data_IF_097872054634
#
_entry.id   IF_097872054634
#
_cell.length_a   1.000
_cell.length_b   1.000
_cell.length_c   1.000
_cell.angle_alpha   90.00
_cell.angle_beta   90.00
_cell.angle_gamma   90.00
#
_symmetry.space_group_name_H-M   'P 1'
#
loop_
_entity.id
_entity.type
_entity.pdbx_description
1 polymer ?
#
# COMPACT_ATOMS: atom_id res chain seq x y z
N UNK A 1 59.52 -11.12 -22.72
CA UNK A 1 60.16 -12.41 -22.35
C UNK A 1 59.14 -13.32 -21.56
N UNK A 2 58.58 -13.99 -22.50
CA UNK A 2 59.43 -16.02 -22.80
C UNK A 2 59.08 -16.65 -21.56
N UNK A 3 58.14 -17.16 -21.04
CA UNK A 3 58.04 -18.40 -21.94
C UNK A 3 57.97 -19.88 -20.29
N UNK A 4 57.10 -20.32 -20.24
CA UNK A 4 56.90 -21.69 -19.99
C UNK A 4 56.12 -22.72 -19.03
N UNK A 5 55.31 -22.89 -19.61
CA UNK A 5 54.87 -23.97 -19.90
C UNK A 5 54.99 -25.62 -19.39
N UNK A 6 54.40 -26.49 -18.80
CA UNK A 6 54.72 -27.46 -18.38
C UNK A 6 53.07 -27.87 -18.53
N UNK A 7 52.67 -29.05 -19.18
CA UNK A 7 51.61 -30.32 -19.11
C UNK A 7 51.81 -31.17 -18.48
N UNK A 8 50.47 -31.70 -17.88
CA UNK A 8 50.55 -33.19 -17.02
C UNK A 8 49.40 -33.63 -17.65
N UNK A 9 49.03 -34.51 -18.50
CA UNK A 9 47.97 -35.62 -18.57
C UNK A 9 47.80 -36.94 -17.90
N UNK A 10 47.04 -37.56 -18.07
CA UNK A 10 46.12 -37.95 -16.98
C UNK A 10 46.93 -39.83 -16.81
N UNK A 11 46.57 -40.20 -16.09
CA UNK A 11 46.50 -42.20 -16.03
C UNK A 11 45.54 -42.98 -15.52
N UNK A 12 44.62 -43.74 -16.19
CA UNK A 12 43.32 -44.37 -15.88
C UNK A 12 43.90 -45.98 -15.09
N UNK A 13 43.16 -46.46 -14.51
CA UNK A 13 42.30 -47.62 -13.88
C UNK A 13 42.17 -47.49 -12.82
N UNK A 14 40.62 -47.93 -12.09
CA UNK A 14 40.54 -49.37 -12.00
C UNK A 14 38.55 -49.48 -11.40
N UNK A 15 37.88 -50.33 -12.67
CA UNK A 15 37.56 -51.27 -12.39
C UNK A 15 36.02 -51.06 -11.47
N UNK A 16 35.15 -51.03 -12.62
CA UNK A 16 33.56 -51.37 -12.71
C UNK A 16 33.39 -52.78 -11.31
N UNK A 17 32.27 -52.91 -10.42
CA UNK A 17 31.64 -54.28 -10.23
C UNK A 17 30.08 -53.58 -9.69
N UNK A 18 28.76 -54.58 -10.30
CA UNK A 18 27.58 -54.25 -9.75
C UNK A 18 27.18 -55.10 -9.04
N UNK A 19 26.47 -54.23 -8.29
CA UNK A 19 25.58 -55.02 -7.05
C UNK A 19 23.65 -54.79 -7.80
N UNK A 20 23.87 -55.93 -7.94
CA UNK A 20 22.14 -56.93 -8.06
C UNK A 20 21.13 -56.04 -6.92
N UNK A 21 20.59 -56.14 -7.27
CA UNK A 21 18.74 -56.20 -7.03
C UNK A 21 18.73 -57.00 -6.09
N UNK A 22 17.92 -56.57 -4.51
CA UNK A 22 16.89 -57.84 -4.17
C UNK A 22 15.48 -57.94 -3.46
N UNK A 23 15.07 -58.02 -4.18
CA UNK A 23 13.20 -57.57 -3.51
C UNK A 23 13.41 -58.84 -2.38
N UNK A 24 12.29 -58.41 -1.53
CA UNK A 24 12.24 -59.49 -0.56
C UNK A 24 10.26 -59.27 0.30
N UNK A 25 9.79 -59.54 -0.57
CA UNK A 25 8.43 -58.94 -0.53
C UNK A 25 7.93 -60.16 1.75
N UNK A 26 6.82 -59.88 1.67
CA UNK A 26 6.31 -60.13 3.23
C UNK A 26 5.83 -61.34 3.76
N UNK A 27 6.47 -61.44 4.99
CA UNK A 27 5.24 -62.91 5.90
C UNK A 27 4.75 -62.85 7.09
N UNK A 28 3.56 -62.88 7.40
CA UNK A 28 2.97 -62.63 7.82
C UNK A 28 2.51 -63.57 9.48
N UNK A 29 2.54 -62.85 10.33
CA UNK A 29 2.40 -63.87 11.59
C UNK A 29 1.04 -63.36 12.02
N UNK A 30 -0.06 -64.28 12.03
CA UNK A 30 -1.18 -64.42 13.06
C UNK A 30 -1.26 -65.23 14.17
N UNK A 31 -1.70 -64.75 15.30
CA UNK A 31 -2.38 -65.11 16.65
C UNK A 31 -1.46 -65.43 17.64
N UNK A 32 -2.40 -65.15 18.81
CA UNK A 32 -2.55 -65.36 19.70
C UNK A 32 -3.63 -64.25 20.41
N UNK A 33 -4.55 -65.15 20.94
CA UNK A 33 -5.87 -64.68 21.68
C UNK A 33 -5.19 -64.98 23.37
N UNK A 34 -5.29 -64.23 24.40
CA UNK A 34 -5.21 -65.16 25.74
C UNK A 34 -6.05 -63.54 26.28
N UNK A 35 -7.17 -64.19 26.98
CA UNK A 35 -7.74 -63.29 28.36
C UNK A 35 -7.38 -63.11 29.17
N UNK A 36 -7.34 -62.01 30.19
CA UNK A 36 -7.51 -61.31 31.65
C UNK A 36 -8.51 -60.16 31.38
N UNK A 37 -9.66 -60.47 32.19
CA UNK A 37 -10.75 -59.45 32.69
C UNK A 37 -10.38 -59.24 34.14
N UNK A 38 -10.19 -58.07 33.98
CA UNK A 38 -11.01 -57.41 35.36
C UNK A 38 -9.78 -56.13 35.68
N UNK A 39 -10.99 -55.13 36.45
CA UNK A 39 -11.02 -53.92 36.71
C UNK A 39 -10.98 -52.44 36.05
N UNK A 40 -12.50 -51.78 36.56
CA UNK A 40 -12.32 -50.55 34.85
C UNK A 40 -11.63 -49.49 36.46
N UNK A 41 -11.01 -48.41 35.22
CA UNK A 41 -11.34 -47.29 35.61
C UNK A 41 -11.11 -46.46 34.08
N UNK A 42 -12.69 -46.16 33.74
CA UNK A 42 -12.78 -45.64 31.99
C UNK A 42 -11.78 -44.24 32.14
N UNK A 43 -10.82 -43.47 31.66
CA UNK A 43 -10.34 -42.52 31.70
C UNK A 43 -11.26 -41.99 30.05
N UNK A 44 -11.98 -41.55 30.23
CA UNK A 44 -12.09 -40.61 28.97
C UNK A 44 -11.49 -39.75 28.69
N UNK A 45 -10.43 -39.91 27.43
CA UNK A 45 -9.72 -39.48 26.69
C UNK A 45 -10.41 -37.96 25.91
N UNK A 46 -11.04 -37.15 26.49
CA UNK A 46 -11.52 -36.13 26.26
C UNK A 46 -10.44 -35.38 24.78
N UNK A 47 -10.65 -36.19 23.87
CA UNK A 47 -10.73 -35.55 22.49
C UNK A 47 -11.49 -34.46 22.20
N UNK A 48 -11.03 -33.22 22.35
CA UNK A 48 -11.90 -31.78 22.05
C UNK A 48 -11.69 -31.65 20.53
N UNK A 49 -13.14 -31.90 19.85
CA UNK A 49 -13.04 -31.49 18.46
C UNK A 49 -12.38 -30.59 17.59
N UNK A 50 -11.05 -30.71 17.63
CA UNK A 50 -10.70 -29.43 16.30
C UNK A 50 -11.69 -28.71 15.53
N UNK A 51 -12.70 -27.96 16.33
CA UNK A 51 -13.21 -26.93 15.08
C UNK A 51 -12.15 -26.17 14.03
N UNK A 52 -12.44 -27.47 12.93
CA UNK A 52 -11.99 -26.66 11.80
C UNK A 52 -12.46 -25.02 11.71
N UNK A 53 -12.05 -24.16 11.94
CA UNK A 53 -12.40 -22.59 12.01
C UNK A 53 -12.40 -22.55 10.35
N UNK A 54 -13.64 -22.64 9.64
CA UNK A 54 -13.86 -22.53 8.05
C UNK A 54 -14.25 -21.40 8.28
N UNK A 55 -13.45 -19.73 8.50
CA UNK A 55 -13.85 -19.01 8.60
C UNK A 55 -14.83 -18.58 6.99
N UNK A 56 -15.79 -18.64 6.50
CA UNK A 56 -16.25 -18.32 5.30
C UNK A 56 -15.31 -17.68 4.32
N UNK A 57 -14.81 -17.91 3.50
CA UNK A 57 -13.99 -17.18 2.59
C UNK A 57 -15.45 -15.75 2.03
N UNK A 58 -15.21 -14.77 2.36
CA UNK A 58 -15.85 -13.47 2.27
C UNK A 58 -15.63 -13.39 0.76
N UNK A 59 -16.98 -13.61 -0.08
CA UNK A 59 -16.78 -13.59 -1.43
C UNK A 59 -16.13 -12.24 -1.91
N UNK A 60 -15.14 -12.38 -2.88
CA UNK A 60 -14.44 -11.32 -3.32
C UNK A 60 -15.52 -10.30 -4.13
N UNK A 61 -15.43 -8.90 -3.71
CA UNK A 61 -16.25 -8.04 -4.28
C UNK A 61 -15.96 -8.40 -5.85
N UNK A 62 -17.43 -8.55 -6.62
CA UNK A 62 -17.30 -8.24 -8.04
C UNK A 62 -16.42 -6.97 -8.69
N UNK A 63 -16.76 -6.00 -7.82
CA UNK A 63 -16.34 -4.60 -8.74
C UNK A 63 -15.56 -3.91 -7.37
N UNK A 64 -14.42 -3.37 -8.06
CA UNK A 64 -14.11 -2.11 -7.36
C UNK A 64 -14.90 -1.03 -6.70
N UNK A 65 -14.90 -0.75 -5.42
CA UNK A 65 -15.80 0.39 -5.02
C UNK A 65 -15.88 1.66 -5.77
N UNK A 66 -14.45 2.34 -6.06
CA UNK A 66 -14.20 3.14 -6.95
C UNK A 66 -15.39 3.17 -8.36
N UNK A 67 -14.96 2.01 -9.15
CA UNK A 67 -15.86 1.73 -10.90
C UNK A 67 -17.60 2.24 -10.22
N UNK A 68 -17.69 1.65 -8.73
CA UNK A 68 -19.30 1.15 -8.67
C UNK A 68 -20.18 2.44 -9.31
N UNK A 69 -20.69 2.54 -10.03
CA UNK A 69 -22.35 3.02 -10.74
C UNK A 69 -21.30 4.22 -12.03
N UNK A 70 -20.25 3.45 -12.52
CA UNK A 70 -19.64 4.08 -13.64
C UNK A 70 -19.88 3.16 -15.29
N UNK A 71 -20.26 3.82 -16.07
CA UNK A 71 -20.63 2.92 -17.25
C UNK A 71 -19.58 3.06 -18.01
N UNK A 72 -19.13 1.49 -18.30
CA UNK A 72 -17.83 1.01 -18.42
C UNK A 72 -17.61 0.61 -20.02
N UNK A 73 -18.14 1.82 -20.66
CA UNK A 73 -18.49 1.60 -22.02
C UNK A 73 -18.46 3.10 -22.25
N UNK A 74 -18.81 3.82 -21.69
CA UNK A 74 -18.64 5.23 -21.85
C UNK A 74 -16.86 5.10 -20.84
N UNK A 75 -16.77 4.86 -20.09
CA UNK A 75 -15.09 4.65 -19.78
C UNK A 75 -14.26 4.07 -20.65
N UNK A 76 -14.97 2.59 -21.36
CA UNK A 76 -13.56 2.18 -22.46
C UNK A 76 -13.40 3.16 -23.48
N UNK A 77 -14.48 3.85 -23.73
CA UNK A 77 -14.27 4.75 -25.14
C UNK A 77 -13.50 6.28 -24.66
N UNK A 78 -13.42 6.93 -23.51
CA UNK A 78 -12.51 7.56 -23.02
C UNK A 78 -11.13 7.18 -22.79
N UNK A 79 -10.95 6.17 -22.23
CA UNK A 79 -9.83 5.41 -21.64
C UNK A 79 -9.24 4.87 -23.95
N UNK A 80 -10.04 4.14 -24.81
CA UNK A 80 -9.16 4.43 -25.87
C UNK A 80 -8.78 5.76 -26.57
N UNK A 81 -9.64 6.72 -26.32
CA UNK A 81 -9.68 8.12 -27.16
C UNK A 81 -8.01 8.52 -26.53
N UNK A 82 -8.04 9.02 -25.01
CA UNK A 82 -6.83 9.00 -24.74
C UNK A 82 -5.94 8.47 -25.08
N UNK A 83 -5.96 6.96 -24.65
CA UNK A 83 -4.62 6.09 -25.14
C UNK A 83 -4.00 6.53 -26.57
N UNK A 84 -4.85 6.54 -27.61
CA UNK A 84 -4.93 6.97 -28.82
C UNK A 84 -4.00 7.83 -29.16
N UNK A 85 -4.22 9.19 -28.45
CA UNK A 85 -3.93 10.59 -28.14
C UNK A 85 -2.42 10.62 -27.75
N UNK A 86 -2.04 9.79 -26.89
CA UNK A 86 -0.74 9.80 -26.68
C UNK A 86 0.21 8.73 -27.35
N UNK A 87 1.90 9.82 -27.55
CA UNK A 87 2.80 8.89 -28.21
C UNK A 87 3.26 7.91 -27.13
N UNK A 88 4.36 7.08 -27.11
CA UNK A 88 5.07 6.24 -26.40
C UNK A 88 5.79 6.89 -25.38
N UNK A 89 6.23 8.26 -25.43
CA UNK A 89 6.84 8.82 -23.99
C UNK A 89 6.23 9.36 -22.93
N UNK A 90 4.51 9.81 -23.79
CA UNK A 90 3.57 10.18 -23.08
C UNK A 90 3.13 9.28 -22.14
N UNK A 91 3.00 7.76 -22.94
CA UNK A 91 2.48 6.50 -22.34
C UNK A 91 3.17 6.04 -21.10
N UNK A 92 4.04 6.32 -21.13
CA UNK A 92 5.65 5.88 -20.68
C UNK A 92 5.33 6.72 -19.15
N UNK A 93 5.40 8.07 -19.03
CA UNK A 93 5.51 9.26 -18.80
C UNK A 93 4.06 9.10 -17.48
N UNK A 94 2.47 8.40 -17.74
CA UNK A 94 1.71 7.79 -17.40
C UNK A 94 1.97 7.12 -16.02
N UNK A 95 2.85 6.63 -16.29
CA UNK A 95 3.25 5.57 -15.06
C UNK A 95 4.29 6.10 -13.73
N UNK A 96 4.50 7.35 -14.37
CA UNK A 96 5.71 8.02 -13.16
C UNK A 96 4.73 9.14 -12.35
N UNK A 97 5.54 8.89 -10.96
CA UNK A 97 4.57 9.94 -10.40
C UNK A 97 5.82 10.46 -9.30
N UNK A 98 6.12 11.83 -9.70
CA UNK A 98 7.04 12.39 -8.84
C UNK A 98 6.94 12.90 -7.39
N UNK A 99 7.92 13.16 -6.61
CA UNK A 99 7.03 13.80 -5.17
C UNK A 99 7.84 15.37 -5.28
N UNK A 100 6.97 16.22 -4.99
CA UNK A 100 6.95 17.41 -5.04
C UNK A 100 6.26 18.32 -3.67
N UNK A 101 7.49 19.34 -3.30
CA UNK A 101 7.13 19.96 -1.93
C UNK A 101 6.23 21.01 -2.52
N UNK A 102 4.94 21.29 -1.90
CA UNK A 102 3.89 22.62 -2.70
C UNK A 102 4.74 24.32 -2.22
N UNK A 103 5.66 24.45 -2.87
CA UNK A 103 6.13 25.70 -2.77
C UNK A 103 5.48 26.20 -4.30
N UNK A 104 4.80 27.95 -3.99
CA UNK A 104 4.32 28.33 -5.18
C UNK A 104 5.34 29.21 -6.01
N UNK A 105 6.42 29.76 -5.36
CA UNK A 105 8.05 30.09 -6.17
C UNK A 105 8.08 29.14 -6.97
N UNK A 106 7.95 27.37 -7.02
CA UNK A 106 8.31 27.26 -7.94
C UNK A 106 7.91 26.92 -9.30
N UNK A 107 6.20 27.07 -9.09
CA UNK A 107 5.12 26.62 -10.01
C UNK A 107 5.76 26.66 -11.48
N UNK A 108 6.20 27.83 -12.31
CA UNK A 108 6.62 27.99 -14.22
C UNK A 108 7.30 26.99 -13.87
N UNK A 109 8.27 26.21 -12.70
CA UNK A 109 9.33 25.15 -13.31
C UNK A 109 8.58 23.93 -13.26
N UNK A 110 8.03 24.00 -12.41
CA UNK A 110 7.37 22.55 -12.42
C UNK A 110 6.16 22.05 -13.20
N UNK A 111 5.12 23.27 -13.85
CA UNK A 111 4.55 23.26 -14.83
C UNK A 111 5.72 22.87 -16.21
N UNK A 112 6.62 23.56 -16.41
CA UNK A 112 7.60 23.42 -17.35
C UNK A 112 7.98 22.04 -17.61
N UNK A 113 8.19 21.28 -16.48
CA UNK A 113 9.08 19.72 -16.12
C UNK A 113 7.41 18.75 -16.51
N UNK A 114 6.71 18.95 -15.97
CA UNK A 114 5.60 18.18 -16.10
C UNK A 114 5.20 18.17 -17.39
N UNK A 115 4.84 19.01 -18.18
CA UNK A 115 4.64 19.07 -19.66
C UNK A 115 5.84 18.52 -20.43
N UNK A 116 7.00 18.75 -20.04
CA UNK A 116 8.08 18.04 -20.60
C UNK A 116 8.41 16.50 -20.12
N UNK A 117 8.09 16.40 -19.02
CA UNK A 117 8.05 14.79 -18.41
C UNK A 117 6.89 13.69 -18.58
N UNK A 118 5.67 14.61 -18.76
CA UNK A 118 4.09 14.16 -19.27
C UNK A 118 3.67 13.00 -17.82
N UNK A 119 3.85 13.76 -16.77
CA UNK A 119 3.67 13.20 -15.54
C UNK A 119 2.62 12.29 -15.85
N UNK A 120 1.97 11.28 -14.79
CA UNK A 120 0.81 10.21 -14.77
C UNK A 120 0.30 11.06 -13.95
N UNK A 121 0.82 11.42 -12.29
CA UNK A 121 0.48 12.11 -11.48
C UNK A 121 1.79 13.14 -10.59
N UNK A 122 1.13 12.95 -9.20
CA UNK A 122 2.30 13.97 -8.29
C UNK A 122 1.92 13.16 -6.86
N UNK A 123 3.00 12.80 -6.48
CA UNK A 123 2.89 13.09 -4.25
C UNK A 123 2.87 14.49 -3.88
N UNK A 124 2.34 14.96 -3.31
CA UNK A 124 2.57 15.82 -2.74
C UNK A 124 3.05 15.36 -1.10
N UNK A 125 4.10 16.50 -1.05
CA UNK A 125 4.68 16.40 0.66
C UNK A 125 4.52 17.72 1.23
N UNK A 126 5.67 18.16 2.53
CA UNK A 126 4.95 18.81 3.23
C UNK A 126 4.83 20.33 3.06
N UNK A 127 3.73 20.91 3.19
CA UNK A 127 2.95 22.46 3.05
C UNK A 127 1.75 23.03 3.54
N UNK A 128 1.31 23.75 3.04
CA UNK A 128 0.14 24.38 3.56
C UNK A 128 -1.22 23.80 2.47
N UNK A 129 -2.18 23.70 2.77
CA UNK A 129 -3.54 24.24 2.37
C UNK A 129 -3.42 24.68 1.31
N UNK A 130 -3.51 26.52 1.11
CA UNK A 130 -3.65 26.78 -0.05
C UNK A 130 -2.41 26.50 -1.09
N UNK A 131 -1.10 26.70 -0.50
CA UNK A 131 -0.03 26.39 -1.21
C UNK A 131 -0.37 25.47 -2.20
N UNK A 132 -0.62 24.41 -1.75
CA UNK A 132 -1.07 22.84 -2.57
C UNK A 132 -2.26 23.04 -3.50
N UNK A 133 -3.28 23.78 -3.16
CA UNK A 133 -4.29 24.01 -3.52
C UNK A 133 -4.29 24.71 -5.18
N UNK A 134 -3.00 25.91 -4.52
CA UNK A 134 -2.62 26.86 -5.81
C UNK A 134 -1.77 25.57 -7.22
N UNK A 135 -1.36 24.82 -6.21
CA UNK A 135 -0.33 24.31 -7.48
C UNK A 135 -0.79 23.10 -8.07
N UNK A 136 -1.95 22.78 -7.58
CA UNK A 136 -2.85 21.38 -8.08
C UNK A 136 -3.57 22.04 -9.32
N UNK A 137 -4.34 23.13 -8.93
CA UNK A 137 -4.83 24.09 -9.80
C UNK A 137 -4.16 24.40 -11.67
N UNK A 138 -3.07 24.57 -10.83
CA UNK A 138 -2.10 24.85 -11.61
C UNK A 138 -1.35 24.06 -12.60
N UNK A 139 -1.30 23.25 -11.95
CA UNK A 139 -0.77 21.81 -12.92
C UNK A 139 -1.55 20.85 -13.17
N UNK A 140 -3.34 21.18 -13.12
CA UNK A 140 -4.22 20.21 -13.55
C UNK A 140 -4.26 21.14 -15.03
N UNK A 141 -4.64 22.35 -14.75
CA UNK A 141 -5.35 23.42 -16.15
C UNK A 141 -4.48 23.16 -17.03
N UNK A 142 -2.70 22.87 -17.22
CA UNK A 142 -1.60 22.85 -17.90
C UNK A 142 -1.39 21.44 -18.27
N UNK A 143 -1.92 20.77 -17.74
CA UNK A 143 -1.28 18.79 -18.30
C UNK A 143 -2.86 18.31 -19.31
N UNK A 144 -1.84 17.79 -20.52
CA UNK A 144 -2.49 17.29 -21.18
C UNK A 144 -3.55 16.10 -20.78
N UNK A 145 -3.46 14.84 -19.63
CA UNK A 145 -4.63 14.28 -19.38
C UNK A 145 -4.15 14.57 -17.82
N UNK A 146 -5.42 14.69 -17.27
CA UNK A 146 -5.56 15.13 -16.08
C UNK A 146 -4.66 14.20 -14.77
N UNK A 147 -3.65 14.92 -13.90
CA UNK A 147 -2.98 14.32 -13.29
C UNK A 147 -3.88 13.39 -11.68
N UNK A 148 -3.08 12.37 -11.03
CA UNK A 148 -3.55 11.35 -10.20
C UNK A 148 -3.03 12.53 -9.19
N UNK A 149 -3.56 13.33 -8.38
CA UNK A 149 -3.03 14.20 -6.74
C UNK A 149 -2.88 12.74 -5.90
N UNK A 150 -1.78 12.99 -5.30
CA UNK A 150 -1.59 11.98 -3.91
C UNK A 150 -1.01 13.08 -2.76
N UNK A 151 -1.43 12.16 -1.80
CA UNK A 151 -1.14 12.62 -0.41
C UNK A 151 -0.94 11.37 0.28
N UNK A 152 0.42 11.34 1.46
CA UNK A 152 0.00 10.61 2.75
C UNK A 152 -0.91 11.15 3.52
N UNK A 153 -1.74 10.93 4.06
CA UNK A 153 -2.97 10.63 5.05
C UNK A 153 -3.56 9.79 5.51
N UNK A 154 -2.07 9.12 6.49
CA UNK A 154 -2.51 8.19 7.55
C UNK A 154 -3.37 8.22 8.61
N UNK A 155 -3.10 9.81 8.87
CA UNK A 155 -3.86 10.49 10.08
C UNK A 155 -4.50 11.40 9.88
N UNK A 156 -4.61 11.96 8.31
CA UNK A 156 -5.50 13.16 7.56
C UNK A 156 -4.32 13.47 7.30
N UNK A 157 -5.02 14.73 6.37
CA UNK A 157 -4.00 15.56 5.59
C UNK A 157 -2.96 16.53 6.66
N UNK A 158 -3.31 16.65 8.07
CA UNK A 158 -2.45 17.47 8.97
C UNK A 158 -0.83 16.42 9.15
N UNK A 159 -0.92 15.45 8.45
CA UNK A 159 0.29 14.20 8.28
C UNK A 159 1.60 15.17 7.45
N UNK A 160 0.87 16.19 6.55
CA UNK A 160 1.84 16.49 5.57
C UNK A 160 1.05 18.26 5.56
N UNK A 161 0.05 18.46 5.67
CA UNK A 161 -0.29 19.84 5.65
C UNK A 161 -0.63 20.49 7.22
N UNK A 162 0.36 21.50 7.29
CA UNK A 162 0.53 21.88 8.94
C UNK A 162 -1.08 22.59 9.20
N UNK A 163 -1.49 23.09 8.16
CA UNK A 163 -2.79 24.02 8.77
C UNK A 163 -4.09 23.22 8.66
N UNK A 164 -3.62 22.12 8.36
CA UNK A 164 -5.28 21.14 8.23
C UNK A 164 -5.39 20.41 9.65
N UNK A 165 -7.08 19.77 10.09
CA UNK A 165 -6.88 19.28 10.93
C UNK A 165 -6.43 18.26 11.50
N UNK A 166 -5.89 17.75 12.93
CA UNK A 166 -5.09 16.83 12.83
C UNK A 166 -6.14 15.85 13.70
N UNK A 167 -5.84 14.54 13.25
CA UNK A 167 -6.42 13.47 13.83
C UNK A 167 -5.59 12.36 14.95
N UNK A 168 -6.08 11.91 15.23
CA UNK A 168 -4.94 10.51 16.42
C UNK A 168 -4.80 9.78 15.66
N UNK A 169 -3.12 8.93 16.23
CA UNK A 169 -3.08 7.75 15.00
C UNK A 169 -3.61 6.87 14.97
N UNK A 170 -3.58 6.25 14.07
CA UNK A 170 -4.36 4.77 13.75
C UNK A 170 -4.08 3.53 15.08
N UNK A 171 -3.32 4.21 15.95
CA UNK A 171 -3.11 2.68 16.90
C UNK A 171 -3.88 3.45 18.23
N UNK A 172 -3.98 4.44 18.51
CA UNK A 172 -5.17 4.82 19.58
C UNK A 172 -6.64 4.41 19.32
N UNK A 173 -7.35 4.62 17.51
CA UNK A 173 -8.39 4.28 17.32
C UNK A 173 -8.58 2.33 16.82
N UNK A 174 -7.35 1.83 16.84
CA UNK A 174 -7.56 0.46 16.86
C UNK A 174 -8.16 -0.47 17.77
N UNK A 175 -8.29 0.01 18.69
CA UNK A 175 -8.80 -0.83 19.94
C UNK A 175 -10.61 -0.06 20.11
N UNK A 176 -10.76 0.88 19.28
CA UNK A 176 -12.39 1.24 19.55
C UNK A 176 -13.62 0.02 18.43
N UNK A 177 -13.94 -0.07 19.09
CA UNK A 177 -15.34 -1.16 18.52
C UNK A 177 -16.26 -0.78 17.41
N UNK A 178 -16.44 0.50 17.39
CA UNK A 178 -17.16 1.32 16.19
C UNK A 178 -16.88 0.90 15.21
N UNK A 179 -16.68 0.61 14.47
CA UNK A 179 -16.43 0.45 13.02
C UNK A 179 -16.96 1.67 12.18
N UNK A 180 -18.29 2.18 12.39
CA UNK A 180 -18.63 3.30 12.19
C UNK A 180 -17.98 4.62 11.58
N UNK A 181 -17.13 4.75 13.17
CA UNK A 181 -16.80 5.60 13.71
C UNK A 181 -15.18 5.76 12.31
N UNK A 182 -14.74 5.14 12.40
CA UNK A 182 -13.58 4.81 11.48
C UNK A 182 -13.56 4.94 10.32
N UNK A 183 -15.37 4.33 9.56
CA UNK A 183 -15.84 4.87 8.42
C UNK A 183 -15.83 6.24 8.36
N UNK A 184 -16.78 6.63 9.01
CA UNK A 184 -17.24 8.38 8.90
C UNK A 184 -15.63 8.91 8.98
N UNK A 185 -14.67 8.47 9.81
CA UNK A 185 -13.29 9.54 10.03
C UNK A 185 -13.15 9.09 8.43
N UNK A 186 -12.66 8.11 7.34
CA UNK A 186 -12.47 8.03 6.16
C UNK A 186 -12.83 9.40 5.39
N UNK A 187 -14.43 9.06 5.33
CA UNK A 187 -15.30 9.62 4.34
C UNK A 187 -14.64 11.07 4.92
N UNK A 188 -14.84 11.69 6.05
CA UNK A 188 -14.27 13.46 6.45
C UNK A 188 -12.83 13.42 5.62
N UNK A 189 -12.12 12.17 5.97
CA UNK A 189 -10.71 12.92 5.02
C UNK A 189 -10.85 12.61 3.69
N UNK A 190 -11.75 11.77 2.94
CA UNK A 190 -11.98 12.30 1.53
C UNK A 190 -12.83 13.23 1.23
N UNK A 191 -13.99 13.90 1.94
CA UNK A 191 -14.16 15.41 1.90
C UNK A 191 -13.14 16.45 1.24
N UNK A 192 -12.13 16.30 2.54
CA UNK A 192 -11.29 17.10 2.73
C UNK A 192 -10.33 17.13 1.44
N UNK A 193 -9.72 16.03 0.96
CA UNK A 193 -9.04 15.33 -0.03
C UNK A 193 -9.59 15.76 -0.99
N UNK A 194 -11.13 16.42 -1.47
CA UNK A 194 -11.58 16.56 -2.90
C UNK A 194 -11.59 18.23 -3.04
N UNK A 195 -11.53 18.64 -1.83
CA UNK A 195 -11.74 19.85 -1.55
C UNK A 195 -10.20 20.45 -2.25
N UNK A 196 -8.85 19.65 -1.97
CA UNK A 196 -7.98 20.04 -2.04
C UNK A 196 -7.93 19.48 -3.27
N UNK A 197 -8.57 18.93 -4.50
CA UNK A 197 -8.14 17.92 -5.87
C UNK A 197 -7.25 16.87 -5.46
N UNK A 198 -7.48 16.02 -4.26
CA UNK A 198 -6.40 15.04 -4.11
C UNK A 198 -7.53 14.09 -4.46
N UNK A 199 -6.65 12.85 -5.53
CA UNK A 199 -7.83 11.74 -5.69
C UNK A 199 -7.70 10.69 -5.49
N UNK A 200 -5.71 10.25 -4.61
CA UNK A 200 -5.50 9.01 -3.92
C UNK A 200 -5.00 9.55 -2.35
N UNK A 201 -5.54 9.00 -1.58
CA UNK A 201 -4.66 8.91 -0.35
C UNK A 201 -3.69 7.44 -0.21
N UNK A 202 -2.15 7.75 0.16
CA UNK A 202 -1.66 6.48 0.11
C UNK A 202 -2.06 6.08 2.00
N UNK A 203 -3.17 5.92 2.61
CA UNK A 203 -3.96 4.86 3.60
C UNK A 203 -4.95 3.83 3.09
N UNK A 204 -5.26 3.29 4.16
CA UNK A 204 -5.07 2.93 4.94
C UNK A 204 -3.50 2.26 5.34
N UNK A 205 -2.44 2.30 6.27
CA UNK A 205 -1.73 1.36 6.62
C UNK A 205 -2.32 0.02 7.58
N UNK A 206 -2.12 -1.26 6.35
CA UNK A 206 -2.56 -2.40 6.80
C UNK A 206 -1.64 -3.35 7.71
N UNK A 207 -0.11 -2.85 7.56
CA UNK A 207 1.01 -3.58 8.78
C UNK A 207 0.59 -3.82 10.12
N UNK A 208 0.62 -5.39 10.39
CA UNK A 208 0.22 -5.79 11.72
C UNK A 208 1.42 -5.52 12.60
N UNK A 209 1.64 -4.59 13.71
CA UNK A 209 2.43 -4.21 14.02
C UNK A 209 2.67 -5.48 15.60
N UNK A 210 3.28 -6.51 14.76
CA UNK A 210 3.85 -7.35 15.72
C UNK A 210 5.22 -7.39 16.86
N UNK A 211 5.77 -6.22 15.72
CA UNK A 211 7.24 -6.33 16.67
C UNK A 211 6.80 -4.97 17.65
N UNK A 212 6.82 -4.73 18.68
CA UNK A 212 7.31 -3.68 19.24
C UNK A 212 8.05 -2.39 19.71
N UNK A 213 9.44 -3.31 18.44
CA UNK A 213 10.36 -1.93 18.00
C UNK A 213 10.67 -2.32 17.33
N UNK A 214 9.09 -2.45 15.92
CA UNK A 214 9.76 -1.45 15.19
C UNK A 214 9.49 -0.46 15.22
N UNK A 215 10.94 0.27 14.23
CA UNK A 215 10.98 1.30 14.34
C UNK A 215 9.99 2.57 13.33
N UNK A 216 9.69 1.82 11.97
CA UNK A 216 8.74 2.73 11.30
C UNK A 216 7.42 2.81 10.89
N UNK A 217 6.74 1.50 11.27
CA UNK A 217 5.11 1.32 11.49
C UNK A 217 4.69 1.32 12.93
N UNK A 218 4.96 1.01 14.43
CA UNK A 218 4.13 1.76 15.66
C UNK A 218 3.00 2.02 15.55
N UNK A 219 2.90 3.29 16.12
CA UNK A 219 1.41 4.14 16.28
C UNK A 219 1.25 4.27 14.39
N UNK A 220 1.21 3.86 13.77
CA UNK A 220 0.94 4.07 12.24
C UNK A 220 0.11 2.94 11.87
N UNK A 221 -0.11 1.85 12.84
CA UNK A 221 -0.58 0.44 12.44
C UNK A 221 -2.14 0.90 13.61
N UNK A 222 -3.00 -0.31 12.91
CA UNK A 222 -4.76 0.21 13.78
C UNK A 222 -3.91 -1.14 15.03
N UNK A 223 -3.25 -1.74 15.25
CA UNK A 223 -2.64 -2.79 15.95
C UNK A 223 -1.94 -4.01 15.52
N UNK A 224 -2.13 -4.75 16.40
CA UNK A 224 -0.77 -5.75 16.77
C UNK A 224 -1.78 -7.66 16.61
N UNK A 225 -2.99 -7.42 15.77
CA UNK A 225 -3.72 -8.77 15.50
C UNK A 225 -4.11 -8.22 14.21
N UNK A 226 -4.02 -9.47 12.88
CA UNK A 226 -4.24 -9.36 11.71
C UNK A 226 -5.82 -9.04 11.82
N UNK A 227 -6.99 -9.50 12.47
CA UNK A 227 -8.46 -9.25 12.54
C UNK A 227 -8.81 -7.63 12.58
N UNK A 228 -7.81 -7.13 13.99
CA UNK A 228 -8.32 -5.90 13.83
C UNK A 228 -7.55 -4.72 12.83
N UNK A 229 -6.60 -5.10 12.93
CA UNK A 229 -6.04 -4.12 11.50
C UNK A 229 -6.76 -4.11 10.46
N UNK A 230 -7.31 -5.25 9.76
CA UNK A 230 -8.40 -5.52 8.76
C UNK A 230 -9.50 -5.09 8.80
N UNK A 231 -10.43 -5.14 9.64
CA UNK A 231 -11.34 -4.30 10.31
C UNK A 231 -11.29 -2.90 10.13
N UNK A 232 -10.20 -2.47 10.70
CA UNK A 232 -10.17 -0.71 10.49
C UNK A 232 -9.62 -0.57 9.45
N UNK A 233 -8.85 -1.06 9.14
CA UNK A 233 -8.05 -0.55 7.87
C UNK A 233 -9.07 -0.62 6.43
N UNK A 234 -10.16 -1.80 6.12
CA UNK A 234 -11.22 -1.82 5.79
C UNK A 234 -11.91 -0.39 5.61
N UNK A 235 -12.54 -0.46 6.93
CA UNK A 235 -13.93 0.35 7.11
C UNK A 235 -13.40 1.80 7.16
N UNK A 236 -11.89 1.93 7.27
CA UNK A 236 -11.43 3.18 6.58
C UNK A 236 -10.93 3.34 4.76
N UNK A 237 -10.87 2.99 4.41
CA UNK A 237 -10.40 2.62 2.79
C UNK A 237 -12.11 2.95 2.17
N UNK A 238 -13.12 1.80 2.76
CA UNK A 238 -14.38 2.26 2.50
C UNK A 238 -14.84 3.79 2.26
N UNK A 239 -14.91 4.12 3.77
CA UNK A 239 -15.00 5.98 3.92
C UNK A 239 -14.10 6.65 2.79
N UNK A 240 -12.80 6.27 2.62
CA UNK A 240 -12.19 6.70 1.88
C UNK A 240 -13.02 6.90 -0.25
N UNK A 241 -13.06 5.40 -0.16
CA UNK A 241 -13.70 5.24 -1.48
C UNK A 241 -14.98 5.80 -1.99
N UNK A 242 -16.10 5.42 -1.10
CA UNK A 242 -17.21 5.78 -1.54
C UNK A 242 -17.22 7.35 -1.21
N UNK A 243 -16.76 8.10 -0.41
CA UNK A 243 -16.10 9.48 -0.67
C UNK A 243 -15.57 9.89 -1.84
N UNK A 244 -15.03 9.01 -2.80
CA UNK A 244 -14.22 9.70 -4.06
C UNK A 244 -13.21 9.89 -3.72
N UNK A 245 -12.26 9.09 -3.59
CA UNK A 245 -10.64 9.09 -2.90
C UNK A 245 -10.50 7.60 -3.13
N UNK A 246 -9.56 7.50 -3.80
CA UNK A 246 -8.76 5.70 -3.89
C UNK A 246 -7.93 5.65 -2.60
N UNK A 247 -8.36 4.86 -1.63
CA UNK A 247 -7.18 4.26 -0.96
C UNK A 247 -6.10 3.20 -1.12
N UNK A 248 -5.04 3.27 -0.36
CA UNK A 248 -4.28 2.66 -0.65
C UNK A 248 -3.60 1.95 0.25
N UNK A 249 -3.79 0.48 0.51
CA UNK A 249 -2.96 -0.14 1.61
C UNK A 249 -1.77 -0.36 1.33
N UNK A 250 -0.96 -0.25 2.53
CA UNK A 250 0.10 -0.19 2.70
C UNK A 250 0.82 -0.73 3.85
N UNK A 251 2.08 -1.56 3.74
CA UNK A 251 2.90 -1.60 3.05
C UNK A 251 3.50 -3.19 2.57
N UNK A 252 2.93 -3.81 1.29
CA UNK A 252 3.04 -4.80 0.79
C UNK A 252 3.65 -5.31 0.66
N UNK A 253 4.70 -6.47 0.93
CA UNK A 253 3.41 -7.82 2.08
C UNK A 253 3.20 -7.53 3.23
N UNK A 254 3.63 -6.97 3.88
CA UNK A 254 3.58 -6.41 5.55
C UNK A 254 4.72 -6.36 5.97
N UNK A 255 5.28 -4.81 6.59
CA UNK A 255 5.95 -4.42 7.15
C UNK A 255 6.28 -4.23 9.13
N UNK A 256 4.83 -4.72 9.02
CA UNK A 256 5.37 -4.79 11.08
C UNK A 256 6.10 -5.58 11.89
N UNK A 257 6.67 -6.51 11.25
CA UNK A 257 7.69 -7.47 11.91
C UNK A 257 9.08 -6.97 11.60
N UNK A 258 9.42 -6.01 11.01
CA UNK A 258 11.13 -5.96 10.62
C UNK A 258 11.29 -4.78 11.98
N UNK A 259 12.83 -4.93 12.03
CA UNK A 259 13.46 -4.44 13.14
C UNK A 259 14.29 -2.92 12.41
N UNK A 260 14.16 -2.97 10.77
CA UNK A 260 15.41 -1.87 10.78
C UNK A 260 14.31 -1.12 9.80
N UNK A 261 14.49 -0.22 9.34
CA UNK A 261 13.87 1.28 8.71
C UNK A 261 14.14 1.27 6.96
N UNK A 262 13.25 0.78 6.59
CA UNK A 262 13.56 0.69 5.15
C UNK A 262 14.25 1.82 4.48
N UNK A 263 14.05 2.97 4.89
CA UNK A 263 14.47 4.43 4.67
C UNK A 263 15.77 4.36 4.46
N UNK A 264 16.76 3.35 5.40
CA UNK A 264 18.17 3.52 5.31
C UNK A 264 18.61 2.02 4.96
N UNK A 265 18.10 1.02 4.76
CA UNK A 265 18.29 -0.48 4.85
C UNK A 265 17.15 -1.03 3.50
N UNK A 266 17.52 -2.12 3.68
CA UNK A 266 16.50 -3.23 3.11
C UNK A 266 16.05 -4.10 4.35
N UNK A 267 15.64 -4.10 4.50
CA UNK A 267 14.99 -4.97 6.17
C UNK A 267 14.49 -6.09 5.44
N UNK A 268 14.52 -7.31 6.38
CA UNK A 268 14.05 -8.65 5.66
C UNK A 268 13.01 -9.10 6.83
N UNK A 269 12.14 -9.55 6.21
CA UNK A 269 10.72 -10.49 6.79
C UNK A 269 11.20 -11.78 6.48
N UNK A 270 11.34 -12.48 7.96
CA UNK A 270 12.20 -14.19 7.69
C UNK A 270 11.22 -15.13 8.11
N UNK A 271 9.73 -14.47 8.14
CA UNK A 271 8.09 -15.46 8.36
C UNK A 271 8.54 -16.18 7.66
N UNK A 272 7.52 -17.11 7.47
CA UNK A 272 7.48 -18.62 6.17
C UNK A 272 5.90 -18.24 5.76
N UNK A 273 5.61 -18.58 4.79
CA UNK A 273 5.09 -18.38 4.29
C UNK A 273 3.20 -18.84 5.10
N UNK A 274 3.36 -19.96 5.99
CA UNK A 274 2.35 -19.96 6.65
C UNK A 274 2.13 -18.75 7.36
N UNK A 275 3.06 -18.13 8.17
CA UNK A 275 3.09 -17.48 9.14
C UNK A 275 2.59 -16.30 8.27
N UNK A 276 3.04 -15.57 7.27
CA UNK A 276 3.02 -14.32 6.37
C UNK A 276 1.22 -14.51 6.19
N UNK A 277 0.46 -16.42 5.78
CA UNK A 277 -0.86 -15.90 5.24
C UNK A 277 -1.37 -15.67 6.53
N UNK A 278 -1.42 -15.91 7.22
CA UNK A 278 -2.13 -15.85 8.33
C UNK A 278 -2.15 -14.31 9.39
N UNK A 279 -0.87 -13.66 9.19
CA UNK A 279 -0.35 -12.78 9.94
C UNK A 279 -0.31 -11.41 8.51
N UNK A 280 0.48 -11.06 7.99
CA UNK A 280 0.78 -10.37 7.13
C UNK A 280 0.12 -10.15 6.02
N UNK A 281 -0.35 -11.17 5.09
CA UNK A 281 -1.77 -11.26 4.02
C UNK A 281 -2.36 -11.14 4.63
N UNK A 282 -3.16 -11.12 5.91
CA UNK A 282 -4.25 -11.47 6.14
C UNK A 282 -5.46 -10.16 5.80
N UNK A 283 -4.82 -8.58 6.32
CA UNK A 283 -5.22 -7.14 5.88
C UNK A 283 -5.39 -7.18 4.32
N UNK A 284 -4.42 -7.50 3.32
CA UNK A 284 -4.84 -7.44 2.54
C UNK A 284 -5.27 -8.16 1.64
N UNK A 285 -5.76 -9.61 2.04
CA UNK A 285 -7.06 -10.19 1.61
C UNK A 285 -8.14 -9.44 2.03
N UNK A 286 -8.45 -8.78 3.23
CA UNK A 286 -9.96 -8.56 3.42
C UNK A 286 -9.82 -7.15 2.76
N UNK A 287 -9.05 -6.38 2.84
CA UNK A 287 -9.11 -5.20 2.07
C UNK A 287 -9.37 -5.61 0.41
N UNK A 288 -8.84 -6.35 -0.48
CA UNK A 288 -9.13 -6.93 -1.64
C UNK A 288 -10.62 -7.31 -1.65
N UNK A 289 -10.72 -8.27 -0.70
CA UNK A 289 -12.53 -8.56 -0.66
C UNK A 289 -13.53 -7.58 -0.58
N UNK A 290 -13.35 -6.45 0.35
CA UNK A 290 -14.14 -5.14 0.43
C UNK A 290 -13.97 -4.82 -1.03
N UNK A 291 -13.63 -4.87 -2.30
CA UNK A 291 -13.39 -4.22 -3.32
C UNK A 291 -12.74 -2.89 -3.09
N UNK A 292 -11.53 -2.63 -2.83
CA UNK A 292 -10.87 -1.63 -2.35
C UNK A 292 -9.73 -1.31 -3.23
N UNK A 293 -9.27 -0.11 -3.85
CA UNK A 293 -8.59 -0.36 -4.90
C UNK A 293 -7.25 -0.05 -5.34
N UNK A 294 -6.65 0.24 -4.55
CA UNK A 294 -5.23 0.42 -3.99
C UNK A 294 -4.21 -0.33 -3.37
N UNK A 295 -2.85 -0.39 -3.60
CA UNK A 295 -1.69 -1.26 -2.82
C UNK A 295 -0.34 -0.77 -3.39
N UNK A 296 0.27 -0.48 -2.14
CA UNK A 296 1.59 0.01 -2.43
C UNK A 296 2.49 -0.93 -1.45
N UNK A 297 3.33 -1.69 -2.85
CA UNK A 297 4.25 -2.49 -2.70
C UNK A 297 5.77 -1.78 -1.72
N UNK A 298 6.37 -2.68 -0.78
CA UNK A 298 7.53 -2.34 0.15
C UNK A 298 8.75 -2.32 -0.64
N UNK A 299 9.41 -1.78 -0.07
CA UNK A 299 11.20 -2.00 0.24
C UNK A 299 11.48 -3.25 0.92
N UNK A 300 11.11 -4.26 1.11
CA UNK A 300 11.24 -5.53 1.76
C UNK A 300 11.77 -6.68 1.54
N UNK A 301 12.88 -7.35 1.92
CA UNK A 301 12.87 -8.91 1.29
C UNK A 301 12.23 -9.60 2.09
N UNK A 302 11.68 -10.72 1.15
CA UNK A 302 10.59 -11.73 1.80
C UNK A 302 11.01 -13.04 1.12
N UNK A 303 12.27 -13.73 1.78
CA UNK A 303 12.83 -15.12 1.36
C UNK A 303 11.54 -16.17 1.27
N UNK A 304 10.44 -16.23 1.86
CA UNK A 304 9.43 -17.41 2.00
C UNK A 304 9.08 -17.02 0.55
N UNK A 305 8.66 -15.90 -0.06
CA UNK A 305 8.72 -15.59 -1.69
C UNK A 305 9.24 -15.47 -2.59
N UNK A 306 10.45 -14.95 -2.37
CA UNK A 306 11.46 -14.49 -3.48
C UNK A 306 12.94 -14.74 -2.72
N UNK A 307 13.39 -15.45 -2.95
CA UNK A 307 14.80 -15.92 -2.43
C UNK A 307 16.15 -15.36 -2.79
N UNK A 308 15.86 -14.62 -4.12
CA UNK A 308 16.88 -13.85 -4.87
C UNK A 308 17.50 -12.38 -4.61
N UNK A 309 16.65 -11.98 -3.36
CA UNK A 309 17.07 -11.04 -2.14
C UNK A 309 16.59 -9.82 -2.38
N UNK A 310 15.89 -9.66 -4.03
CA UNK A 310 15.41 -8.48 -4.43
C UNK A 310 14.22 -8.05 -3.24
N UNK A 311 14.03 -6.68 -3.51
CA UNK A 311 12.94 -5.95 -2.60
C UNK A 311 11.52 -6.44 -3.51
N UNK A 312 10.56 -6.40 -2.30
CA UNK A 312 9.24 -6.69 -3.01
C UNK A 312 8.69 -6.03 -4.13
N UNK A 313 9.06 -4.72 -3.96
CA UNK A 313 8.29 -3.65 -5.19
C UNK A 313 9.04 -4.00 -6.51
N UNK A 314 10.18 -4.87 -6.54
CA UNK A 314 11.33 -5.37 -7.63
C UNK A 314 11.08 -6.96 -7.66
N UNK A 315 10.49 -7.87 -7.30
CA UNK A 315 10.22 -8.99 -7.23
C UNK A 315 9.19 -9.46 -8.14
N UNK A 316 9.03 -9.58 -9.34
CA UNK A 316 7.77 -10.20 -9.93
C UNK A 316 7.43 -11.25 -9.25
N UNK A 317 8.14 -12.12 -8.48
CA UNK A 317 7.27 -12.91 -7.73
C UNK A 317 6.54 -12.70 -6.57
N UNK A 318 6.84 -11.22 -6.06
CA UNK A 318 5.77 -10.91 -4.86
C UNK A 318 4.75 -9.84 -5.29
N UNK A 319 5.33 -9.27 -6.47
CA UNK A 319 4.30 -8.22 -7.38
C UNK A 319 3.23 -8.89 -8.07
N UNK A 320 3.81 -9.55 -8.74
CA UNK A 320 3.04 -9.99 -9.78
C UNK A 320 2.31 -11.24 -9.34
N UNK A 321 3.43 -12.39 -9.34
CA UNK A 321 2.69 -13.97 -8.76
C UNK A 321 1.82 -14.10 -7.56
N UNK A 322 2.25 -13.60 -6.68
CA UNK A 322 1.53 -13.43 -5.04
C UNK A 322 0.79 -12.04 -5.55
N UNK A 323 0.91 -11.01 -5.43
CA UNK A 323 -0.24 -10.14 -5.21
C UNK A 323 -1.45 -10.34 -5.97
N UNK A 324 -1.00 -10.21 -7.81
CA UNK A 324 -1.91 -10.41 -8.70
C UNK A 324 -2.28 -11.24 -9.19
N UNK A 325 -1.73 -12.57 -9.33
CA UNK A 325 -1.89 -13.55 -9.73
C UNK A 325 -2.89 -14.85 -8.11
N UNK A 326 -2.18 -15.08 -7.26
CA UNK A 326 -2.55 -15.72 -6.15
C UNK A 326 -3.67 -15.30 -5.03
N UNK A 327 -3.22 -13.66 -4.92
CA UNK A 327 -4.42 -13.26 -4.17
C UNK A 327 -5.39 -12.27 -5.37
N UNK A 328 -5.44 -12.55 -6.42
CA UNK A 328 -6.63 -11.83 -7.50
C UNK A 328 -6.45 -10.02 -7.03
N UNK A 329 -5.49 -9.45 -6.61
CA UNK A 329 -5.66 -8.14 -6.74
C UNK A 329 -5.71 -7.65 -7.97
N UNK A 330 -7.12 -6.65 -8.17
CA UNK A 330 -7.13 -6.05 -9.59
C UNK A 330 -6.94 -4.46 -9.62
N UNK A 331 -7.15 -3.73 -8.49
CA UNK A 331 -6.92 -2.45 -8.61
C UNK A 331 -5.13 -1.95 -9.27
N UNK A 332 -5.19 -0.60 -8.61
CA UNK A 332 -3.68 0.31 -8.83
C UNK A 332 -2.84 -0.31 -7.70
N UNK A 333 -1.47 -0.60 -8.31
CA UNK A 333 -0.07 -0.95 -7.66
C UNK A 333 0.69 -0.16 -7.87
N UNK A 334 0.90 0.63 -6.41
CA UNK A 334 2.36 1.91 -6.63
C UNK A 334 3.30 1.15 -5.95
N UNK A 335 4.80 1.81 -6.32
CA UNK A 335 5.84 1.48 -5.23
C UNK A 335 5.96 2.43 -4.14
N UNK A 336 6.56 1.99 -3.22
CA UNK A 336 6.71 2.61 -2.59
C UNK A 336 7.79 3.58 -2.92
N UNK A 337 8.49 4.89 -2.66
CA UNK A 337 9.02 5.62 -2.80
C UNK A 337 10.67 5.09 -3.33
N UNK A 338 10.58 4.90 -4.80
CA UNK A 338 11.91 4.46 -5.23
C UNK A 338 12.89 4.89 -4.76
N UNK A 339 13.14 6.38 -4.70
CA UNK A 339 14.30 7.41 -4.21
C UNK A 339 14.75 6.69 -2.34
N UNK A 340 13.89 5.77 -2.05
CA UNK A 340 14.94 5.54 -1.03
C UNK A 340 15.74 4.17 -1.12
N UNK A 341 16.34 3.96 0.04
CA UNK A 341 17.66 2.84 -0.30
C UNK A 341 17.45 1.33 0.00
N UNK A 342 16.79 1.80 0.05
CA UNK A 342 15.82 -0.36 0.42
C UNK A 342 15.34 -0.08 -1.57
N UNK A 343 15.40 0.60 -2.48
CA UNK A 343 14.53 0.22 -3.64
C UNK A 343 16.04 0.04 -4.59
N UNK A 344 17.07 -0.06 -3.72
CA UNK A 344 18.69 -0.04 -4.81
C UNK A 344 18.75 -1.69 -5.67
N UNK A 345 19.29 -1.42 -6.62
CA UNK A 345 19.54 -2.66 -7.51
C UNK A 345 20.89 -2.75 -7.29
N UNK A 346 21.59 -3.41 -8.00
CA UNK A 346 22.96 -4.27 -8.07
C UNK A 346 23.48 -4.00 -9.80
N UNK A 347 24.87 -3.32 -9.85
CA UNK A 347 24.64 -3.27 -11.40
C UNK A 347 23.80 -2.77 -12.25
N UNK A 348 24.09 -1.58 -13.41
CA UNK A 348 23.46 -1.22 -14.51
C UNK A 348 21.80 -1.16 -14.50
N UNK A 349 21.34 -1.62 -13.51
CA UNK A 349 20.00 -1.76 -13.75
C UNK A 349 19.43 -0.50 -13.23
N UNK A 350 18.21 -0.02 -13.38
CA UNK A 350 17.69 1.09 -13.41
C UNK A 350 16.40 0.24 -12.61
N UNK A 351 15.87 0.77 -11.42
CA UNK A 351 15.31 0.74 -10.19
C UNK A 351 13.78 0.98 -10.76
N UNK A 352 13.54 1.80 -11.71
CA UNK A 352 12.28 1.84 -12.16
C UNK A 352 11.80 0.92 -13.33
N UNK A 353 13.07 0.33 -14.57
CA UNK A 353 12.93 -0.67 -15.28
C UNK A 353 12.40 -1.93 -14.05
N UNK A 354 13.24 -2.31 -13.19
CA UNK A 354 13.37 -3.39 -12.77
C UNK A 354 11.46 -3.03 -11.78
N UNK A 355 11.57 -2.23 -11.24
CA UNK A 355 9.71 -2.02 -10.43
C UNK A 355 8.39 -2.58 -11.19
N UNK A 356 8.66 -1.68 -12.61
CA UNK A 356 7.76 -1.59 -13.54
C UNK A 356 8.06 -3.64 -14.29
N UNK A 357 9.06 -4.03 -14.45
CA UNK A 357 8.83 -5.97 -14.72
C UNK A 357 8.17 -6.21 -13.52
N UNK A 358 8.77 -6.13 -12.38
CA UNK A 358 7.86 -6.29 -11.04
C UNK A 358 6.28 -6.50 -11.16
N UNK A 359 5.63 -5.66 -11.54
CA UNK A 359 4.33 -5.65 -12.04
C UNK A 359 3.77 -4.31 -11.41
N UNK A 360 4.42 -3.35 -11.00
CA UNK A 360 3.86 -1.88 -10.65
C UNK A 360 3.34 -1.33 -11.64
N UNK A 361 2.22 -0.61 -11.58
CA UNK A 361 1.11 0.56 -12.14
C UNK A 361 1.90 1.41 -12.36
N UNK A 362 2.03 2.24 -11.03
CA UNK A 362 2.97 3.58 -11.03
C UNK A 362 4.04 3.44 -9.67
N UNK A 363 4.96 3.86 -10.85
CA UNK A 363 6.73 4.04 -10.21
C UNK A 363 6.54 5.47 -9.25
N UNK A 364 6.42 5.71 -7.76
CA UNK A 364 6.39 6.77 -7.44
C UNK A 364 7.88 7.18 -6.55
N UNK A 365 7.69 8.04 -6.66
CA UNK A 365 9.21 9.08 -6.56
C UNK A 365 10.59 8.22 -7.19
N UNK A 366 10.73 8.37 -7.74
CA UNK A 366 11.73 8.28 -8.88
C UNK A 366 12.62 9.45 -8.61
N UNK A 367 14.16 9.01 -8.28
CA UNK A 367 15.48 10.24 -8.02
C UNK A 367 15.39 11.11 -8.91
N UNK A 368 14.87 10.71 -10.29
CA UNK A 368 15.25 11.77 -11.55
C UNK A 368 13.51 10.72 -12.79
N UNK A 369 12.93 11.91 -12.34
CA UNK A 369 11.63 11.24 -13.05
C UNK A 369 11.99 11.26 -14.73
N UNK A 370 12.89 12.00 -15.24
CA UNK A 370 13.32 12.24 -16.66
C UNK A 370 13.69 11.00 -17.11
N UNK A 371 15.21 10.62 -16.63
CA UNK A 371 15.71 9.51 -16.31
C UNK A 371 15.01 8.46 -16.11
N UNK A 372 14.22 7.82 -15.43
CA UNK A 372 13.34 7.24 -15.36
C UNK A 372 12.98 6.52 -16.32
N UNK A 373 11.91 7.75 -17.01
CA UNK A 373 11.44 7.52 -18.92
C UNK A 373 12.37 6.95 -19.20
N UNK A 374 13.22 7.72 -19.54
CA UNK A 374 14.13 7.39 -20.66
C UNK A 374 14.92 5.88 -20.43
N UNK A 375 14.91 5.53 -19.06
CA UNK A 375 15.69 3.85 -19.10
C UNK A 375 14.89 3.07 -19.29
N UNK A 376 13.21 3.28 -18.83
CA UNK A 376 11.54 2.47 -19.58
C UNK A 376 12.00 2.39 -21.38
N UNK A 377 12.03 3.69 -21.71
CA UNK A 377 12.22 3.30 -23.30
C UNK A 377 12.98 2.87 -23.95
N UNK A 378 14.20 3.05 -23.29
CA UNK A 378 15.66 2.60 -23.87
C UNK A 378 15.16 0.43 -23.43
N UNK A 379 14.96 0.58 -22.19
CA UNK A 379 14.41 -1.11 -21.82
C UNK A 379 13.22 -1.67 -23.05
N UNK A 380 12.21 -0.78 -23.44
CA UNK A 380 11.46 -0.97 -24.31
C UNK A 380 12.36 -1.76 -25.81
N UNK A 381 13.20 -0.61 -26.07
CA UNK A 381 13.89 -0.83 -27.05
C UNK A 381 14.60 -1.74 -27.35
N UNK A 382 14.90 -2.24 -26.29
CA UNK A 382 15.91 -3.94 -26.25
C UNK A 382 15.28 -4.81 -25.97
N UNK A 383 13.94 -4.72 -26.24
CA UNK A 383 12.38 -5.87 -26.02
C UNK A 383 12.49 -6.44 -24.45
N UNK A 384 13.43 -5.49 -23.14
CA UNK A 384 13.41 -5.97 -21.78
C UNK A 384 12.01 -5.92 -21.72
N UNK A 385 11.01 -4.70 -21.88
CA UNK A 385 9.94 -4.34 -21.25
C UNK A 385 8.92 -4.61 -22.97
N UNK A 386 7.66 -4.92 -22.88
CA UNK A 386 7.22 -5.17 -24.08
C UNK A 386 5.73 -4.05 -24.02
N UNK A 387 5.99 -3.56 -24.96
CA UNK A 387 4.86 -2.20 -25.23
C UNK A 387 3.04 -2.97 -24.84
N UNK A 388 3.04 -3.78 -24.85
CA UNK A 388 1.75 -4.61 -24.56
C UNK A 388 1.66 -4.26 -22.75
N UNK A 389 2.57 -4.27 -22.14
CA UNK A 389 3.24 -4.19 -20.54
C UNK A 389 2.45 -2.36 -20.35
N UNK A 390 3.05 -1.75 -21.17
CA UNK A 390 3.31 -0.78 -21.29
C UNK A 390 1.44 0.09 -21.17
N UNK A 391 0.89 -0.64 -22.21
CA UNK A 391 -0.22 -0.52 -22.88
C UNK A 391 -1.64 -0.64 -21.57
N UNK A 392 -1.01 -1.66 -21.17
CA UNK A 392 -2.39 -2.34 -19.41
C UNK A 392 -2.03 -1.58 -18.41
N UNK A 393 -0.73 -0.86 -18.38
CA UNK A 393 -0.87 -0.75 -16.89
C UNK A 393 -0.80 1.08 -17.54
N UNK A 394 -0.90 1.85 -18.72
CA UNK A 394 -1.54 3.40 -19.08
C UNK A 394 -3.12 3.17 -19.03
N UNK A 395 -3.48 2.07 -20.01
CA UNK A 395 -4.84 1.72 -19.54
C UNK A 395 -5.52 1.72 -18.30
N UNK A 396 -4.76 1.31 -17.31
CA UNK A 396 -5.72 0.97 -15.83
C UNK A 396 -5.49 1.96 -15.33
N UNK A 397 -4.03 2.71 -15.62
CA UNK A 397 -4.04 4.63 -15.00
C UNK A 397 -5.23 5.43 -15.17
N UNK A 398 -5.99 5.23 -16.65
CA UNK A 398 -6.40 6.22 -17.43
C UNK A 398 -7.71 5.57 -16.89
N UNK A 399 -8.28 4.23 -16.70
CA UNK A 399 -9.48 3.98 -16.10
C UNK A 399 -9.62 4.55 -14.47
N UNK A 400 -8.62 4.49 -13.88
CA UNK A 400 -8.80 5.25 -12.50
C UNK A 400 -8.84 6.70 -12.72
N UNK A 401 -8.05 7.44 -13.38
CA UNK A 401 -8.54 8.82 -13.72
C UNK A 401 -9.39 9.52 -14.46
N UNK A 402 -10.33 8.08 -15.15
CA UNK A 402 -11.79 8.14 -15.54
C UNK A 402 -13.17 8.59 -14.59
N UNK A 403 -12.40 7.53 -13.59
CA UNK A 403 -13.36 7.55 -11.93
C UNK A 403 -13.35 8.16 -11.23
N UNK A 404 -11.97 8.43 -10.79
CA UNK A 404 -11.61 9.36 -9.97
C UNK A 404 -12.09 11.10 -10.10
N UNK A 405 -11.61 11.52 -11.42
CA UNK A 405 -11.60 12.47 -12.31
C UNK A 405 -12.85 13.00 -13.12
N UNK A 406 -12.69 12.55 -13.83
CA UNK A 406 -13.44 13.16 -14.88
C UNK A 406 -14.93 12.47 -14.43
N UNK A 407 -15.40 11.60 -13.73
CA UNK A 407 -16.95 10.90 -13.40
C UNK A 407 -17.40 12.14 -12.22
N UNK A 408 -16.69 11.94 -11.18
CA UNK A 408 -16.30 12.57 -9.65
C UNK A 408 -16.31 13.93 -9.82
N UNK A 409 -17.00 14.72 -10.53
CA UNK A 409 -17.04 16.13 -10.21
C UNK A 409 -17.14 16.65 -8.77
N UNK A 410 -15.73 16.39 -8.25
CA UNK A 410 -15.84 16.95 -6.67
C UNK A 410 -15.71 18.81 -7.01
N UNK A 411 -16.76 19.40 -5.74
CA UNK A 411 -16.62 20.86 -5.49
C UNK A 411 -15.26 21.04 -5.06
N UNK A 412 -14.21 21.69 -5.99
CA UNK A 412 -13.25 21.82 -4.99
C UNK A 412 -13.25 22.95 -4.93
N UNK A 413 -12.41 23.41 -3.97
CA UNK A 413 -12.28 24.70 -2.74
C UNK A 413 -11.46 25.69 -4.06
N UNK A 414 -11.48 26.90 -3.68
CA UNK A 414 -10.63 28.01 -4.60
C UNK A 414 -9.06 28.08 -3.05
N UNK A 415 -8.19 28.37 -3.53
CA UNK A 415 -6.63 28.33 -2.02
C UNK A 415 -7.36 29.55 -1.24
N UNK A 416 -8.58 30.67 -1.48
CA UNK A 416 -8.58 31.06 -0.68
C UNK A 416 -9.70 30.34 0.30
N UNK A 417 -10.94 29.96 -0.03
CA UNK A 417 -11.50 29.31 1.01
C UNK A 417 -11.36 28.04 1.72
N UNK A 418 -10.38 27.42 0.76
CA UNK A 418 -10.25 25.98 1.23
C UNK A 418 -10.12 25.52 2.75
N UNK A 419 -9.31 26.33 3.59
CA UNK A 419 -8.99 26.26 4.91
C UNK A 419 -10.72 26.45 5.84
N UNK A 420 -10.89 27.70 5.40
CA UNK A 420 -12.71 27.92 5.89
C UNK A 420 -13.68 26.36 5.86
N UNK A 421 -13.29 26.10 4.37
CA UNK A 421 -14.47 24.74 4.11
C UNK A 421 -13.47 23.44 5.11
N UNK A 422 -12.70 23.11 5.19
CA UNK A 422 -11.97 22.41 5.91
C UNK A 422 -12.45 22.40 7.19
N UNK A 423 -12.96 23.43 8.16
CA UNK A 423 -12.65 23.40 9.42
C UNK A 423 -14.04 23.68 9.91
N UNK A 424 -14.84 22.65 9.60
CA UNK A 424 -16.49 22.93 10.10
C UNK A 424 -16.81 22.24 11.43
N UNK A 425 -17.88 22.54 11.67
CA UNK A 425 -18.65 22.01 13.52
C UNK A 425 -18.73 20.61 13.04
N UNK A 426 -18.85 20.10 11.94
CA UNK A 426 -19.11 18.52 11.50
C UNK A 426 -17.92 17.42 12.07
N UNK A 427 -16.93 18.24 11.04
CA UNK A 427 -15.50 17.92 11.43
C UNK A 427 -14.51 18.08 12.96
N UNK A 428 -14.64 19.13 13.80
CA UNK A 428 -14.68 19.64 14.93
C UNK A 428 -15.20 18.41 15.80
N UNK A 429 -16.48 18.41 15.61
CA UNK A 429 -17.56 17.35 16.38
C UNK A 429 -16.60 15.61 16.29
N UNK A 430 -16.39 15.36 14.99
CA UNK A 430 -16.04 14.06 14.81
C UNK A 430 -14.99 14.35 15.23
N UNK A 431 -13.39 14.79 14.82
CA UNK A 431 -12.43 14.86 15.23
C UNK A 431 -12.19 15.08 17.45
N UNK A 432 -13.11 15.69 17.68
CA UNK A 432 -13.36 15.39 19.09
C UNK A 432 -13.29 14.23 19.53
N UNK A 433 -15.16 13.32 19.05
CA UNK A 433 -15.18 12.32 18.93
C UNK A 433 -13.49 10.98 19.25
N UNK A 434 -13.14 11.36 17.81
CA UNK A 434 -11.90 10.35 17.05
C UNK A 434 -10.85 10.71 18.57
N UNK A 435 -10.53 11.80 19.47
CA UNK A 435 -9.35 11.87 20.23
C UNK A 435 -9.94 11.62 21.88
N UNK A 436 -11.27 11.97 22.00
CA UNK A 436 -12.13 11.35 23.23
C UNK A 436 -11.82 9.55 23.17
N UNK A 437 -11.74 8.76 21.90
CA UNK A 437 -11.76 7.42 21.89
C UNK A 437 -10.17 6.86 21.95
N UNK A 438 -9.64 7.85 21.59
CA UNK A 438 -7.82 7.71 21.35
C UNK A 438 -7.47 7.83 23.07
N UNK A 439 -7.50 9.09 23.46
CA UNK A 439 -7.37 9.25 25.06
C UNK A 439 -7.81 7.91 25.51
N UNK A 440 -8.96 7.34 25.85
CA UNK A 440 -9.15 6.24 26.45
C UNK A 440 -8.90 5.10 26.07
N UNK A 441 -7.54 4.88 25.31
CA UNK A 441 -7.03 3.84 24.83
C UNK A 441 -5.58 4.17 25.00
N UNK A 442 -4.70 5.48 25.89
CA UNK A 442 -3.65 5.45 26.40
C UNK A 442 -3.03 6.73 25.36
N UNK A 443 -3.43 6.51 24.40
CA UNK A 443 -2.54 7.67 23.25
C UNK A 443 -3.37 9.13 23.89
N UNK A 444 -1.90 10.47 23.93
CA UNK A 444 -2.13 11.72 24.66
C UNK A 444 -3.45 12.31 23.89
N UNK A 445 -4.41 13.81 24.38
CA UNK A 445 -5.33 14.45 24.06
C UNK A 445 -4.86 15.38 22.88
N UNK A 446 -6.15 16.01 22.18
CA UNK A 446 -5.92 16.28 21.32
C UNK A 446 -5.15 18.08 21.22
N UNK A 447 -4.11 18.28 20.62
CA UNK A 447 -3.11 19.32 20.98
C UNK A 447 -4.06 20.40 20.25
N UNK A 448 -4.80 20.63 19.74
CA UNK A 448 -5.86 21.66 18.73
C UNK A 448 -6.93 22.12 19.33
N UNK A 449 -7.63 21.30 20.56
CA UNK A 449 -8.75 21.33 21.10
C UNK A 449 -8.74 22.73 21.82
N UNK A 450 -9.52 23.40 21.15
CA UNK A 450 -9.40 24.96 22.02
C UNK A 450 -9.76 24.71 23.76
N UNK A 451 -8.66 24.76 24.51
CA UNK A 451 -9.69 25.51 25.97
C UNK A 451 -10.42 26.60 26.28
N UNK A 452 -11.50 25.87 26.11
CA UNK A 452 -12.95 26.85 26.54
C UNK A 452 -12.63 26.54 28.09
N UNK A 453 -11.69 27.67 29.13
CA UNK A 453 -12.28 27.88 30.33
C UNK A 453 -13.07 28.26 30.36
N UNK A 454 -13.67 27.82 30.62
CA UNK A 454 -15.46 27.93 31.77
C UNK A 454 -14.50 29.13 32.61
N UNK A 455 -14.58 30.39 32.37
CA UNK A 455 -14.37 31.63 33.68
C UNK A 455 -15.47 31.20 34.61
N UNK A 456 -15.37 30.33 35.08
CA UNK A 456 -16.17 30.13 36.83
C UNK A 456 -15.89 31.98 37.05
N UNK A 457 -16.82 32.72 37.03
CA UNK A 457 -16.64 33.71 37.79
C UNK A 457 -17.25 33.80 39.48
N UNK A 458 -16.36 34.04 39.89
CA UNK A 458 -16.39 33.99 41.51
C UNK A 458 -16.83 35.41 42.11
N UNK A 459 -18.30 34.52 42.76
CA UNK A 459 -18.83 35.80 43.50
C UNK A 459 -17.92 36.83 44.15
N UNK A 460 -17.87 37.72 43.84
CA UNK A 460 -17.26 38.84 44.50
C UNK A 460 -17.99 39.14 46.00
N UNK A 461 -16.58 38.76 46.75
CA UNK A 461 -17.73 39.37 48.23
C UNK A 461 -17.40 40.56 48.83
N UNK A 462 -18.55 41.29 48.84
CA UNK A 462 -18.73 42.23 49.42
C UNK A 462 -18.67 42.75 51.02
N UNK A 463 -17.14 43.41 50.52
CA UNK A 463 -17.24 43.59 52.09
C UNK A 463 -18.41 45.06 52.65
N UNK A 464 -18.68 44.65 54.09
CA UNK A 464 -18.75 45.05 55.40
C UNK A 464 -17.94 45.98 55.99
#
# INVERSE_FOLDING_TARGET
YSASGSSARPNPNTTHLPITLMIARPTLYRTLLGLMLSCGLTFDAYTSPQAKITTPRAKQADELIVFRGIDQAEMNRWVDSVYQSLDLEARVGQLIMPIIYPKPEDKTALIRRMKQEQWGGILFQKGLLADQRELTISLQQESQVSLLIALDGEWGLYMRLKDAPRYPRNKGLGNYQDLDLIKAYGAEVARQCQLMGIHVNFAPVVDVNINPKNPVIGTRSFGDTPQRVAECAVAYGEGLELGGVLSVAKHFPGHGDTSEDSHKTLPTVSASRERMDRVELYPFRSYRDAGLGGVMTAHLRVPAYDATGKAASLSERITTDLLRRELGFRGLVFTDALEMRGAQVSGDSSVAVEALKAGNDVLLGPSQPQQAREDILQAIRRGEVSLASIEEKCRRILAFKFALIIKKKAKEASPADVKELIWTKEEEALRTRLWQVSTATGEGADPTARTTAIQTTKPSKARR
#
